data_IF_708237030345
#
_entry.id   IF_708237030345
#
_cell.length_a   1.000
_cell.length_b   1.000
_cell.length_c   1.000
_cell.angle_alpha   90.00
_cell.angle_beta   90.00
_cell.angle_gamma   90.00
#
_symmetry.space_group_name_H-M   'P 1'
#
loop_
_entity.id
_entity.type
_entity.pdbx_description
1 polymer ?
#
# COMPACT_ATOMS: atom_id res chain seq x y z
N UNK A 1 -6.07 8.81 8.26
CA UNK A 1 -5.48 9.34 6.75
C UNK A 1 -5.56 9.99 6.15
N UNK A 2 -6.65 10.56 5.97
CA UNK A 2 -6.98 12.03 5.04
C UNK A 2 -6.67 13.23 5.69
N UNK A 3 -6.49 13.34 7.07
CA UNK A 3 -6.18 14.34 7.79
C UNK A 3 -4.45 14.15 8.20
N UNK A 4 -4.14 13.12 8.10
CA UNK A 4 -2.58 12.73 7.87
C UNK A 4 -2.27 13.38 6.89
N UNK A 5 -2.86 12.55 5.65
CA UNK A 5 -1.93 12.71 4.53
C UNK A 5 -2.49 14.58 4.07
N UNK A 6 -3.26 15.43 4.45
CA UNK A 6 -3.04 16.48 4.24
C UNK A 6 -2.51 17.38 4.78
N UNK A 7 -2.00 16.92 6.10
CA UNK A 7 -0.77 17.93 6.95
C UNK A 7 0.38 17.45 6.15
N UNK A 8 1.02 16.15 5.84
CA UNK A 8 2.34 15.62 5.03
C UNK A 8 2.27 16.13 4.24
N UNK A 9 1.19 16.79 3.21
CA UNK A 9 1.49 17.32 1.53
C UNK A 9 1.37 19.13 1.62
N UNK A 10 1.10 19.27 3.12
CA UNK A 10 0.82 21.03 3.40
C UNK A 10 2.41 21.53 4.25
N UNK A 11 2.92 20.54 4.14
CA UNK A 11 4.45 20.59 4.66
C UNK A 11 5.45 19.93 3.64
N UNK A 12 5.09 19.95 2.52
CA UNK A 12 5.78 19.26 1.68
C UNK A 12 6.17 17.82 1.68
N UNK A 13 5.89 17.41 2.43
CA UNK A 13 6.11 15.60 2.40
C UNK A 13 5.85 14.73 1.46
N UNK A 14 5.71 13.11 2.25
CA UNK A 14 4.83 12.53 1.41
C UNK A 14 4.61 11.56 2.05
N UNK A 15 3.72 10.41 2.19
CA UNK A 15 2.96 9.60 2.46
C UNK A 15 3.95 8.12 2.64
N UNK A 16 4.54 8.69 1.94
CA UNK A 16 5.46 7.05 1.25
C UNK A 16 6.77 7.62 1.30
N UNK A 17 7.78 6.99 2.19
CA UNK A 17 9.45 6.98 2.26
C UNK A 17 9.51 6.13 1.63
N UNK A 18 9.32 4.46 1.97
CA UNK A 18 10.36 3.63 1.12
C UNK A 18 9.50 2.99 0.43
N UNK A 19 8.39 2.46 0.70
CA UNK A 19 7.05 1.59 -0.01
C UNK A 19 6.64 1.43 -1.40
N UNK A 20 6.89 3.28 -1.78
CA UNK A 20 6.10 3.12 -2.91
C UNK A 20 4.16 3.97 -2.49
N UNK A 21 3.64 4.01 -3.95
CA UNK A 21 2.13 4.46 -3.70
C UNK A 21 1.31 2.85 -4.03
N UNK A 22 1.34 2.74 -4.68
CA UNK A 22 0.34 1.29 -4.93
C UNK A 22 -0.59 1.87 -5.24
N UNK A 23 -1.61 0.65 -5.27
CA UNK A 23 -3.22 1.27 -5.03
C UNK A 23 -3.89 2.14 -3.76
N UNK A 24 -2.86 1.31 -2.53
CA UNK A 24 -3.57 2.41 -1.64
C UNK A 24 -3.28 4.32 -1.81
N UNK A 25 -2.22 4.06 -2.41
CA UNK A 25 -1.80 5.78 -2.54
C UNK A 25 -2.06 6.22 -3.40
N UNK A 26 -2.12 5.29 -5.06
CA UNK A 26 -2.81 6.22 -6.06
C UNK A 26 -3.34 7.29 -5.88
N UNK A 27 -4.64 7.17 -5.37
CA UNK A 27 -5.81 8.26 -5.29
C UNK A 27 -5.48 9.49 -4.37
N UNK A 28 -4.35 9.13 -3.83
CA UNK A 28 -4.11 10.96 -2.86
C UNK A 28 -2.59 11.08 -3.93
N UNK A 29 -2.57 11.21 -4.79
CA UNK A 29 -1.35 11.29 -5.44
C UNK A 29 -1.28 13.33 -5.82
N UNK A 30 -2.51 13.46 -6.06
CA UNK A 30 -2.66 14.97 -6.89
C UNK A 30 -2.83 15.58 -5.11
N UNK A 31 -3.00 15.10 -4.02
CA UNK A 31 -3.32 15.95 -2.96
C UNK A 31 -1.39 16.25 -2.07
N UNK A 32 -0.97 15.47 -3.01
CA UNK A 32 0.73 15.07 -2.25
C UNK A 32 1.49 16.08 -3.28
N UNK A 33 0.74 15.44 -4.79
CA UNK A 33 2.04 16.03 -5.81
C UNK A 33 1.29 17.77 -6.58
N UNK A 34 0.14 17.73 -6.08
CA UNK A 34 -0.57 18.74 -7.19
C UNK A 34 -0.77 17.67 -8.36
N UNK A 35 -1.78 18.53 -9.22
CA UNK A 35 -1.70 18.48 -10.85
C UNK A 35 -0.71 18.40 -11.72
N UNK A 36 -0.01 19.58 -11.72
CA UNK A 36 1.05 19.39 -13.06
C UNK A 36 2.62 18.28 -12.51
N UNK A 37 2.64 17.91 -11.44
CA UNK A 37 3.21 16.49 -11.28
C UNK A 37 2.41 15.24 -11.85
N UNK A 38 1.06 15.05 -11.33
CA UNK A 38 0.71 13.70 -11.74
C UNK A 38 0.28 13.92 -13.02
N UNK A 39 0.30 15.17 -13.63
CA UNK A 39 -0.05 15.05 -15.09
C UNK A 39 1.44 14.42 -15.95
N UNK A 40 2.22 14.71 -15.73
CA UNK A 40 3.77 14.36 -15.81
C UNK A 40 3.52 12.61 -15.87
N UNK A 41 3.57 12.31 -14.78
CA UNK A 41 3.34 11.01 -14.43
C UNK A 41 2.18 10.41 -15.37
N UNK A 42 1.32 10.69 -15.61
CA UNK A 42 0.21 9.80 -16.57
C UNK A 42 1.18 9.85 -17.88
N UNK A 43 1.87 11.50 -18.08
CA UNK A 43 2.23 11.63 -19.85
C UNK A 43 3.68 10.35 -19.87
N UNK A 44 4.04 10.15 -18.78
CA UNK A 44 5.26 8.51 -18.69
C UNK A 44 4.33 7.14 -19.07
N UNK A 45 3.60 7.57 -17.99
CA UNK A 45 2.73 6.14 -17.74
C UNK A 45 2.18 5.63 -19.57
N UNK A 46 1.61 6.85 -20.19
CA UNK A 46 1.08 6.69 -21.24
C UNK A 46 2.26 5.81 -22.31
N UNK A 47 3.06 6.74 -22.46
CA UNK A 47 4.17 6.58 -23.43
C UNK A 47 4.50 4.94 -23.11
N UNK A 48 4.89 4.28 -22.02
CA UNK A 48 4.96 3.32 -22.14
C UNK A 48 4.48 2.04 -22.01
N UNK A 49 2.87 2.26 -21.25
CA UNK A 49 1.77 1.67 -21.39
C UNK A 49 0.62 1.83 -21.80
N UNK A 50 0.44 2.20 -23.36
CA UNK A 50 -0.91 3.21 -23.78
C UNK A 50 -2.48 2.20 -24.10
N UNK A 51 -1.85 0.97 -23.63
CA UNK A 51 -3.30 0.15 -23.21
C UNK A 51 -3.85 0.16 -21.39
N UNK A 52 -2.79 0.75 -20.96
CA UNK A 52 -3.17 0.42 -19.46
C UNK A 52 -3.34 -0.81 -18.70
N UNK A 53 -1.92 -1.95 -19.31
CA UNK A 53 -2.20 -3.23 -18.92
C UNK A 53 -1.29 -3.44 -17.74
N UNK A 54 -0.05 -2.80 -17.70
CA UNK A 54 1.03 -2.41 -16.51
C UNK A 54 0.62 -2.24 -15.70
N UNK A 55 0.32 -3.18 -14.68
CA UNK A 55 -0.40 -3.01 -13.12
C UNK A 55 -1.28 -1.40 -12.92
N UNK A 56 -2.34 -1.49 -13.24
CA UNK A 56 -3.16 -0.60 -13.18
C UNK A 56 -3.96 -0.32 -12.05
N UNK A 57 -3.58 0.81 -12.18
CA UNK A 57 -4.44 1.34 -10.42
C UNK A 57 -3.08 1.67 -9.39
N UNK A 58 -2.03 1.56 -9.96
CA UNK A 58 -0.86 0.97 -9.16
C UNK A 58 -0.28 2.47 -8.97
N UNK A 59 -0.28 3.07 -10.03
CA UNK A 59 0.95 4.75 -9.56
C UNK A 59 -0.46 5.71 -10.04
N UNK A 60 -1.53 5.43 -10.76
CA UNK A 60 -2.27 6.52 -11.33
C UNK A 60 -3.54 5.68 -10.82
N UNK A 61 -4.35 6.46 -9.90
CA UNK A 61 -5.82 5.59 -9.62
C UNK A 61 -6.84 5.62 -10.68
N UNK A 62 -7.25 4.81 -10.71
CA UNK A 62 -8.56 4.48 -11.65
C UNK A 62 -9.72 5.02 -11.32
N UNK A 63 -10.07 5.62 -11.94
CA UNK A 63 -11.59 6.83 -11.83
C UNK A 63 -12.49 5.10 -10.89
N UNK A 64 -13.04 6.03 -9.66
CA UNK A 64 -13.71 5.29 -8.80
C UNK A 64 -13.59 4.38 -7.99
N UNK A 65 -12.14 3.96 -8.27
CA UNK A 65 -11.28 3.05 -6.80
C UNK A 65 -11.39 4.21 -5.45
N UNK A 66 -11.56 3.26 -4.50
CA UNK A 66 -11.41 3.74 -3.12
C UNK A 66 -10.14 3.80 -2.48
N UNK A 67 -9.42 4.81 -2.34
CA UNK A 67 -8.29 3.96 -1.20
C UNK A 67 -8.11 2.90 0.06
N UNK A 68 -9.16 3.57 0.60
CA UNK A 68 -9.44 1.43 1.10
C UNK A 68 -10.47 0.79 0.39
N UNK A 69 -10.08 0.39 -0.48
CA UNK A 69 -11.00 -0.68 -1.20
C UNK A 69 -10.70 -1.49 -0.95
N UNK A 70 -11.10 -2.89 -1.59
CA UNK A 70 -11.29 -4.27 -1.05
C UNK A 70 -9.43 -4.89 -0.53
N UNK A 71 -9.21 -4.78 0.76
CA UNK A 71 -8.12 -4.82 1.27
C UNK A 71 -8.19 -6.83 0.87
N UNK A 72 -7.42 -7.39 0.26
CA UNK A 72 -7.06 -9.06 -0.32
C UNK A 72 -7.02 -9.44 0.74
N UNK A 73 -8.61 -9.71 1.11
CA UNK A 73 -8.96 -10.32 2.23
C UNK A 73 -10.14 -11.22 1.56
N UNK A 74 -9.90 -12.66 1.90
CA UNK A 74 -11.17 -13.53 1.43
C UNK A 74 -11.29 -14.17 2.78
N UNK A 75 -12.70 -13.63 3.27
CA UNK A 75 -13.70 -14.10 4.42
C UNK A 75 -13.72 -15.47 4.46
N UNK A 76 -13.22 -16.07 3.20
CA UNK A 76 -13.72 -17.54 3.17
C UNK A 76 -12.20 -18.09 3.91
N UNK A 77 -11.53 -18.07 3.38
CA UNK A 77 -10.16 -18.43 4.15
C UNK A 77 -10.34 -18.96 5.27
N UNK A 78 -10.18 -20.23 5.71
CA UNK A 78 -9.46 -20.23 6.92
C UNK A 78 -8.85 -19.94 7.67
N UNK A 79 -9.15 -19.75 9.46
CA UNK A 79 -8.37 -19.24 10.23
C UNK A 79 -6.62 -19.80 10.17
N UNK A 80 -5.94 -19.21 11.09
CA UNK A 80 -4.78 -19.40 10.70
C UNK A 80 -4.73 -20.53 11.79
N UNK A 81 -3.38 -21.49 11.41
CA UNK A 81 -3.13 -22.75 12.77
C UNK A 81 -2.82 -21.82 14.16
N UNK A 82 -2.86 -22.20 15.18
CA UNK A 82 -2.93 -21.82 16.17
C UNK A 82 -1.38 -21.64 16.65
N UNK A 83 -0.50 -22.36 16.28
CA UNK A 83 0.79 -21.96 16.53
C UNK A 83 1.20 -20.98 15.64
N UNK A 84 0.97 -21.07 14.05
CA UNK A 84 1.29 -19.91 13.06
C UNK A 84 0.74 -18.52 13.92
N UNK A 85 -0.38 -18.46 14.24
CA UNK A 85 -0.93 -17.67 15.46
C UNK A 85 -0.31 -17.16 16.65
N UNK A 86 0.21 -17.77 17.22
CA UNK A 86 1.12 -17.70 18.42
C UNK A 86 2.57 -17.07 17.90
N UNK A 87 2.91 -17.43 17.13
CA UNK A 87 4.36 -17.28 16.14
C UNK A 87 4.26 -15.49 16.23
N UNK A 88 3.28 -15.11 15.36
CA UNK A 88 2.27 -14.03 14.40
C UNK A 88 2.63 -12.97 15.62
N UNK A 89 1.52 -13.53 16.91
CA UNK A 89 1.60 -12.60 17.99
C UNK A 89 2.44 -12.39 18.73
N UNK A 90 3.77 -13.66 18.85
CA UNK A 90 5.02 -13.23 19.58
C UNK A 90 6.21 -12.34 18.38
N UNK A 91 5.90 -12.40 17.41
CA UNK A 91 6.50 -11.35 16.67
C UNK A 91 6.01 -9.78 17.04
N UNK A 92 4.79 -9.85 16.84
CA UNK A 92 4.16 -8.54 16.70
C UNK A 92 4.76 -7.61 18.25
N UNK A 93 4.18 -8.13 19.52
CA UNK A 93 4.35 -8.49 20.62
C UNK A 93 5.67 -7.58 21.00
N UNK A 94 6.77 -8.71 20.87
CA UNK A 94 8.08 -8.67 20.72
C UNK A 94 9.11 -8.12 20.14
N UNK A 95 8.22 -7.59 18.45
CA UNK A 95 9.09 -7.05 17.92
C UNK A 95 10.20 -8.02 17.44
N UNK A 96 10.16 -9.50 17.38
CA UNK A 96 11.03 -10.12 16.66
C UNK A 96 11.06 -10.38 15.12
N UNK A 97 11.16 -9.06 14.54
CA UNK A 97 11.21 -9.62 13.51
C UNK A 97 12.60 -10.06 12.43
N UNK A 98 13.60 -9.91 13.52
CA UNK A 98 15.11 -10.63 13.26
C UNK A 98 15.21 -12.32 12.92
N UNK A 99 14.00 -12.71 13.53
CA UNK A 99 13.50 -14.16 13.89
C UNK A 99 12.65 -14.67 12.90
N UNK A 100 13.24 -16.21 12.28
CA UNK A 100 12.73 -16.63 11.32
C UNK A 100 11.54 -16.92 12.20
N UNK A 101 10.25 -17.13 10.89
CA UNK A 101 8.90 -17.80 11.33
C UNK A 101 8.83 -19.21 11.64
N UNK A 102 9.28 -19.65 10.69
CA UNK A 102 9.26 -21.44 10.96
C UNK A 102 10.13 -21.76 12.03
N UNK A 103 11.43 -21.06 12.87
CA UNK A 103 11.50 -21.55 14.22
C UNK A 103 11.09 -21.49 15.04
N UNK A 104 9.77 -20.27 15.53
CA UNK A 104 8.61 -19.89 15.99
C UNK A 104 7.70 -21.30 16.08
N UNK A 105 7.29 -22.05 15.16
CA UNK A 105 6.21 -22.96 15.30
C UNK A 105 6.65 -24.21 15.60
N UNK A 106 7.96 -24.62 15.79
CA UNK A 106 7.92 -25.74 16.66
C UNK A 106 8.63 -25.43 18.03
N UNK A 107 8.06 -24.57 18.67
CA UNK A 107 8.58 -23.67 20.59
C UNK A 107 7.49 -23.84 21.15
#
# INVERSE_FOLDING_TARGET
FAEVTALVASLGGTVAGEHGDGRLRAPILREVWGNDIVDRFERVKHAFDPRGILNSGAKLAITGESRLGDVKYDPALPSLDPAARAALTTIERDRAYASFRLDLLNG
#
